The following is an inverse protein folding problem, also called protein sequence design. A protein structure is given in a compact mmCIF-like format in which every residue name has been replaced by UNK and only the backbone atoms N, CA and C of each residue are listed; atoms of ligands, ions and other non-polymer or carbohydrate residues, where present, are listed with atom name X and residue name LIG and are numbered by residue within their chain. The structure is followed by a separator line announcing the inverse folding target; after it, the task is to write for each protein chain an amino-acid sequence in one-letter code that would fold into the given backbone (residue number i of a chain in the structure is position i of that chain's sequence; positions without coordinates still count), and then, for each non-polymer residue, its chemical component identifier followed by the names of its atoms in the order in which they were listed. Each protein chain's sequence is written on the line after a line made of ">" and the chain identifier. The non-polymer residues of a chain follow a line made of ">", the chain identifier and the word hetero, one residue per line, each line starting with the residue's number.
data_IF_969377464429
#
_entry.id   IF_969377464429
#
_cell.length_a   1.000
_cell.length_b   1.000
_cell.length_c   1.000
_cell.angle_alpha   90.00
_cell.angle_beta   90.00
_cell.angle_gamma   90.00
#
_symmetry.space_group_name_H-M   'P 1'
#
loop_
_entity.id
_entity.type
_entity.pdbx_description
1 polymer ?
#
# COMPACT_ATOMS: atom_id res chain seq x y z
N UNK A 1 -1.27 -56.10 58.65
CA UNK A 1 -1.59 -55.83 57.24
C UNK A 1 -2.29 -54.81 57.44
N UNK A 2 -2.06 -53.42 57.43
CA UNK A 2 -2.98 -52.38 56.57
C UNK A 2 -2.34 -51.27 55.45
N UNK A 3 -3.25 -51.75 54.22
CA UNK A 3 -2.51 -51.49 53.23
C UNK A 3 -3.10 -49.72 52.91
N UNK A 4 -1.75 -49.16 52.54
CA UNK A 4 -1.85 -47.66 51.94
C UNK A 4 -2.79 -47.45 50.30
N UNK A 5 -4.21 -46.91 50.87
CA UNK A 5 -4.33 -46.71 49.83
C UNK A 5 -3.83 -45.33 49.05
N UNK A 6 -3.48 -45.03 47.91
CA UNK A 6 -2.58 -44.39 46.89
C UNK A 6 -4.31 -43.52 46.68
N UNK A 7 -4.02 -41.96 47.28
CA UNK A 7 -4.49 -41.05 46.68
C UNK A 7 -4.81 -40.66 45.87
N UNK A 8 -5.28 -40.51 44.10
CA UNK A 8 -5.51 -40.30 42.91
C UNK A 8 -5.43 -39.08 43.17
N UNK A 9 -4.01 -37.72 42.74
CA UNK A 9 -4.46 -36.87 42.74
C UNK A 9 -4.60 -35.88 41.39
N UNK A 10 -5.85 -35.94 41.19
CA UNK A 10 -6.54 -35.17 39.91
C UNK A 10 -5.60 -34.62 39.11
N UNK A 11 -4.98 -34.30 38.49
CA UNK A 11 -3.98 -33.38 37.74
C UNK A 11 -4.93 -32.51 36.79
N UNK A 12 -4.55 -31.48 37.77
CA UNK A 12 -5.46 -29.93 37.19
C UNK A 12 -5.03 -29.96 35.93
N UNK A 13 -5.82 -29.67 35.37
CA UNK A 13 -5.71 -29.39 33.99
C UNK A 13 -5.26 -28.26 33.27
N UNK A 14 -3.83 -28.11 32.30
CA UNK A 14 -2.64 -27.39 32.52
C UNK A 14 -3.50 -26.15 31.51
N UNK A 15 -4.39 -26.23 30.81
CA UNK A 15 -5.04 -25.86 29.73
C UNK A 15 -5.91 -24.87 30.68
N UNK A 16 -6.88 -24.84 31.80
CA UNK A 16 -7.63 -24.37 32.67
C UNK A 16 -6.81 -23.73 33.33
N UNK A 17 -5.38 -23.64 33.92
CA UNK A 17 -4.49 -22.98 34.74
C UNK A 17 -4.31 -22.02 33.52
N UNK A 18 -3.79 -21.99 32.75
CA UNK A 18 -3.39 -21.12 31.51
C UNK A 18 -4.79 -19.84 31.42
N UNK A 19 -5.71 -20.29 31.16
CA UNK A 19 -7.20 -19.66 30.68
C UNK A 19 -6.94 -18.48 32.27
N UNK A 20 -7.22 -19.25 33.44
CA UNK A 20 -7.52 -18.59 34.52
C UNK A 20 -6.38 -17.35 34.54
N UNK A 21 -5.36 -17.56 34.62
CA UNK A 21 -3.86 -16.95 34.67
C UNK A 21 -4.37 -15.96 33.18
N UNK A 22 -4.70 -16.01 32.23
CA UNK A 22 -4.58 -15.05 31.54
C UNK A 22 -6.27 -13.93 31.76
N UNK A 23 -6.94 -14.46 32.57
CA UNK A 23 -8.17 -14.16 32.91
C UNK A 23 -7.48 -13.07 33.96
N UNK A 24 -6.83 -13.65 34.84
CA UNK A 24 -6.19 -12.77 35.96
C UNK A 24 -5.52 -11.85 35.82
N UNK A 25 -4.00 -12.03 34.88
CA UNK A 25 -3.57 -10.92 33.98
C UNK A 25 -4.35 -9.88 33.57
N UNK A 26 -5.55 -10.26 32.89
CA UNK A 26 -6.26 -9.18 31.86
C UNK A 26 -6.54 -8.11 32.99
N UNK A 27 -7.29 -8.78 34.41
CA UNK A 27 -8.16 -7.98 35.04
C UNK A 27 -7.42 -7.28 36.21
N UNK A 28 -6.43 -8.05 36.84
CA UNK A 28 -5.02 -7.05 37.19
C UNK A 28 -3.60 -6.38 36.11
N UNK A 29 -4.35 -5.83 35.01
CA UNK A 29 -2.98 -5.62 34.05
C UNK A 29 -2.84 -4.24 34.68
N UNK A 30 -3.46 -3.47 35.14
CA UNK A 30 -3.10 -2.15 35.73
C UNK A 30 -2.00 -2.12 36.91
N UNK A 31 -2.69 -3.13 37.74
CA UNK A 31 -1.93 -3.16 39.25
C UNK A 31 -0.27 -4.02 39.10
N UNK A 32 -0.40 -5.25 38.25
CA UNK A 32 0.58 -5.64 37.56
C UNK A 32 1.88 -4.97 36.94
N UNK A 33 0.84 -3.91 36.18
CA UNK A 33 1.92 -2.96 35.46
C UNK A 33 2.47 -2.26 36.74
N UNK A 34 1.95 -1.44 37.37
CA UNK A 34 2.19 -0.43 38.51
C UNK A 34 3.33 -1.09 39.34
N UNK A 35 2.97 -2.46 39.97
CA UNK A 35 3.92 -2.85 40.73
C UNK A 35 5.79 -3.55 40.22
N UNK A 36 5.19 -3.63 38.23
CA UNK A 36 6.32 -3.99 37.55
C UNK A 36 7.25 -2.14 37.08
N UNK A 37 6.50 -1.12 37.64
CA UNK A 37 7.18 0.08 37.56
C UNK A 37 7.88 0.22 38.82
N UNK A 38 7.68 0.22 40.13
CA UNK A 38 7.61 0.23 41.27
C UNK A 38 9.45 0.84 41.34
N UNK A 39 9.75 1.18 42.03
CA UNK A 39 11.52 1.69 41.97
C UNK A 39 11.89 0.47 42.60
N UNK A 40 11.98 0.05 43.67
CA UNK A 40 12.79 -1.49 43.93
C UNK A 40 12.49 -2.65 43.09
N UNK A 41 11.74 -2.47 42.03
CA UNK A 41 10.88 -3.61 40.76
C UNK A 41 12.31 -3.53 39.55
N UNK A 42 12.03 -2.06 39.44
CA UNK A 42 13.36 -1.27 38.66
C UNK A 42 14.57 -1.18 39.12
N UNK A 43 14.92 -1.45 40.34
CA UNK A 43 16.74 -1.59 41.04
C UNK A 43 16.57 -3.19 40.78
N UNK A 44 15.57 -4.07 41.57
CA UNK A 44 15.41 -5.32 40.82
C UNK A 44 16.35 -5.74 39.82
N UNK A 45 15.75 -5.52 38.32
CA UNK A 45 15.73 -5.46 37.01
C UNK A 45 17.11 -5.21 36.73
N UNK A 46 17.60 -3.87 36.89
CA UNK A 46 18.88 -3.42 36.53
C UNK A 46 19.96 -3.94 37.65
N UNK A 47 19.58 -4.65 38.67
CA UNK A 47 20.78 -5.13 39.60
C UNK A 47 21.21 -6.66 38.86
N UNK A 48 20.20 -7.48 38.55
CA UNK A 48 20.05 -8.43 37.49
C UNK A 48 20.56 -8.20 36.08
N UNK A 49 20.37 -6.97 35.50
CA UNK A 49 20.93 -6.81 33.92
C UNK A 49 22.25 -6.71 34.43
N UNK A 50 22.82 -5.94 35.35
CA UNK A 50 24.16 -5.95 35.57
C UNK A 50 24.84 -7.41 36.07
N UNK A 51 24.43 -7.87 36.71
CA UNK A 51 24.75 -9.00 37.22
C UNK A 51 25.22 -10.47 35.70
N UNK A 52 24.33 -10.38 35.39
CA UNK A 52 24.49 -10.83 33.63
C UNK A 52 24.58 -9.91 32.56
N UNK A 53 25.36 -9.44 32.10
CA UNK A 53 25.21 -8.17 30.62
C UNK A 53 25.25 -9.51 29.54
N UNK A 54 26.12 -10.39 29.89
CA UNK A 54 26.35 -11.30 27.99
C UNK A 54 24.88 -11.71 28.17
N UNK A 55 23.90 -12.12 28.92
CA UNK A 55 22.76 -13.30 28.87
C UNK A 55 21.54 -11.81 28.45
N UNK A 56 21.71 -10.60 29.12
CA UNK A 56 20.61 -9.64 28.60
C UNK A 56 21.15 -9.27 27.06
N UNK A 57 22.14 -8.96 26.69
CA UNK A 57 22.47 -8.82 25.27
C UNK A 57 22.40 -9.66 24.24
N UNK A 58 22.42 -11.20 24.56
CA UNK A 58 21.91 -12.08 23.66
C UNK A 58 20.41 -12.33 23.55
N UNK A 59 19.90 -12.18 24.53
CA UNK A 59 18.31 -11.42 24.88
C UNK A 59 17.86 -10.94 23.69
N UNK A 60 18.39 -9.65 23.85
CA UNK A 60 18.27 -8.64 23.17
C UNK A 60 18.38 -8.97 21.39
N UNK A 61 19.48 -9.85 21.31
CA UNK A 61 20.02 -9.91 19.86
C UNK A 61 18.81 -10.65 19.47
N UNK A 62 18.25 -11.91 19.98
CA UNK A 62 17.32 -12.94 19.70
C UNK A 62 16.02 -12.00 19.07
N UNK A 63 15.90 -11.18 20.25
CA UNK A 63 14.59 -10.54 20.06
C UNK A 63 14.27 -9.69 18.97
N UNK A 64 15.71 -8.92 19.22
CA UNK A 64 15.39 -8.05 17.27
C UNK A 64 15.60 -8.99 16.07
N UNK A 65 16.39 -10.57 16.40
CA UNK A 65 16.44 -11.21 15.13
C UNK A 65 14.70 -11.58 15.16
N UNK A 66 14.11 -11.98 16.26
CA UNK A 66 13.06 -12.78 16.10
C UNK A 66 11.47 -12.07 15.97
N UNK A 67 11.70 -10.22 16.06
CA UNK A 67 10.57 -9.85 15.81
C UNK A 67 10.89 -8.37 15.13
N UNK A 68 11.50 -8.25 14.12
CA UNK A 68 12.11 -7.30 13.08
C UNK A 68 10.96 -6.18 13.07
N UNK A 69 9.94 -6.69 12.73
CA UNK A 69 8.73 -5.66 12.40
C UNK A 69 8.42 -5.06 13.62
N UNK A 70 8.65 -5.61 15.32
CA UNK A 70 8.33 -4.99 16.03
C UNK A 70 9.53 -3.82 16.64
N UNK A 71 10.45 -3.88 16.47
CA UNK A 71 11.63 -3.23 16.49
C UNK A 71 11.63 -1.93 15.78
N UNK A 72 11.28 -2.34 14.16
CA UNK A 72 10.95 -1.17 13.04
C UNK A 72 9.69 -0.50 13.85
N UNK A 73 8.73 -0.76 13.96
CA UNK A 73 7.42 0.03 14.18
C UNK A 73 8.01 0.64 15.76
N UNK A 74 8.54 0.08 16.56
CA UNK A 74 8.54 0.82 17.17
C UNK A 74 9.83 1.76 17.51
N UNK A 75 10.69 2.24 16.93
CA UNK A 75 11.19 2.93 16.13
C UNK A 75 11.07 4.00 15.45
N UNK A 76 9.80 3.63 14.71
CA UNK A 76 8.76 4.67 13.70
C UNK A 76 8.08 5.79 14.90
N UNK A 77 7.49 5.06 15.72
CA UNK A 77 6.84 5.76 16.76
C UNK A 77 7.78 6.58 17.24
N UNK A 78 8.74 6.21 17.62
CA UNK A 78 9.97 6.94 19.28
C UNK A 78 10.44 8.29 17.69
N UNK A 79 10.43 7.87 16.34
CA UNK A 79 10.84 9.01 15.53
C UNK A 79 9.47 9.94 15.58
N UNK A 80 8.42 9.34 15.65
CA UNK A 80 7.44 10.63 15.29
C UNK A 80 7.17 11.27 16.84
N UNK A 81 7.23 10.48 17.80
CA UNK A 81 7.04 11.41 19.33
C UNK A 81 8.39 12.15 19.70
N UNK A 82 9.03 12.27 19.43
CA UNK A 82 10.57 12.49 19.17
C UNK A 82 11.24 13.77 18.14
N UNK A 83 10.23 13.58 17.05
CA UNK A 83 10.57 14.55 15.97
C UNK A 83 11.45 15.58 16.28
N UNK A 84 10.92 16.20 17.13
CA UNK A 84 11.41 17.71 17.40
C UNK A 84 13.02 17.59 18.34
N UNK A 85 13.49 16.45 19.17
CA UNK A 85 14.42 16.26 19.57
C UNK A 85 15.46 16.11 18.46
N UNK A 86 15.32 14.73 18.05
CA UNK A 86 15.62 14.30 16.64
C UNK A 86 16.58 15.70 15.56
N UNK A 87 15.61 16.36 15.52
CA UNK A 87 16.07 17.49 14.65
C UNK A 87 16.36 19.06 15.12
N UNK A 88 16.77 18.83 16.67
CA UNK A 88 17.45 20.20 17.31
C UNK A 88 18.56 18.89 17.50
N UNK A 89 18.95 17.62 17.64
CA UNK A 89 20.16 17.03 17.80
C UNK A 89 20.87 16.64 15.96
N UNK A 90 20.35 16.65 14.96
CA UNK A 90 20.98 16.77 14.12
C UNK A 90 21.35 18.10 13.50
N UNK A 91 20.24 19.26 13.74
CA UNK A 91 21.01 20.64 13.57
C UNK A 91 22.27 20.75 14.03
N UNK A 92 22.64 20.51 15.25
CA UNK A 92 23.83 21.17 15.99
C UNK A 92 24.50 20.07 15.40
N UNK A 93 24.91 19.21 15.30
CA UNK A 93 25.38 17.85 14.98
C UNK A 93 25.97 17.89 13.26
N UNK A 94 25.02 19.05 12.72
CA UNK A 94 25.67 19.22 11.34
C UNK A 94 26.57 20.08 10.77
N UNK A 95 26.22 21.51 12.06
CA UNK A 95 27.21 22.72 12.31
C UNK A 95 28.10 22.30 12.99
N UNK A 96 28.36 21.32 13.87
CA UNK A 96 29.31 21.13 14.47
C UNK A 96 30.37 19.95 13.83
N UNK A 97 29.71 18.57 12.90
CA UNK A 97 30.56 18.02 11.89
C UNK A 97 30.47 18.55 10.93
N UNK A 98 30.38 19.56 10.41
CA UNK A 98 30.58 20.28 8.88
C UNK A 98 31.25 19.76 7.86
N UNK A 99 32.50 19.60 8.21
CA UNK A 99 33.43 19.53 7.98
C UNK A 99 33.40 17.70 7.19
N UNK A 100 33.61 16.89 8.59
CA UNK A 100 33.74 15.57 8.40
C UNK A 100 32.32 15.55 7.50
N UNK A 101 31.26 15.96 7.91
CA UNK A 101 30.42 15.66 6.48
C UNK A 101 30.25 15.62 5.11
N UNK A 102 31.56 17.32 4.60
CA UNK A 102 31.71 17.42 3.51
C UNK A 102 32.74 16.59 3.15
N UNK A 103 33.95 16.13 4.06
CA UNK A 103 35.05 14.93 3.75
C UNK A 103 34.58 13.74 3.21
N UNK A 104 33.43 13.20 4.06
CA UNK A 104 32.80 12.03 3.69
C UNK A 104 32.01 11.91 2.19
N UNK A 105 30.99 12.98 2.56
CA UNK A 105 30.62 13.49 1.04
C UNK A 105 31.49 12.99 -0.17
N UNK A 106 32.58 14.03 -0.16
CA UNK A 106 33.12 14.04 -1.16
C UNK A 106 33.68 12.66 -1.67
N UNK A 107 34.26 11.69 -0.70
CA UNK A 107 34.84 10.37 -0.85
C UNK A 107 33.52 9.51 -1.64
N UNK A 108 32.23 9.76 -0.94
CA UNK A 108 30.74 9.32 -1.34
C UNK A 108 30.97 9.28 -2.82
N UNK A 109 30.94 11.28 -3.01
CA UNK A 109 31.13 11.16 -4.74
C UNK A 109 31.68 10.39 -5.73
N UNK A 110 32.88 10.77 -5.29
CA UNK A 110 34.44 10.40 -6.20
C UNK A 110 34.29 8.50 -6.02
N UNK A 111 33.61 8.28 -5.55
CA UNK A 111 33.75 6.71 -5.06
C UNK A 111 32.19 6.25 -6.39
N UNK A 112 31.30 6.80 -6.04
CA UNK A 112 29.98 6.82 -6.68
C UNK A 112 29.82 8.13 -7.81
N UNK A 113 30.79 8.05 -8.51
CA UNK A 113 30.47 9.57 -9.39
C UNK A 113 30.04 9.18 -10.89
N UNK A 114 29.58 7.85 -11.32
CA UNK A 114 28.79 7.44 -12.40
C UNK A 114 27.24 7.52 -11.67
N UNK A 115 26.79 7.02 -10.41
CA UNK A 115 25.98 7.56 -10.12
C UNK A 115 25.01 8.73 -9.97
N UNK A 116 26.12 9.48 -9.64
CA UNK A 116 25.76 10.99 -8.98
C UNK A 116 25.60 11.38 -10.35
N UNK A 117 26.30 11.41 -11.23
CA UNK A 117 26.37 12.16 -12.80
C UNK A 117 24.64 11.42 -13.50
N UNK A 118 24.66 10.40 -13.34
CA UNK A 118 23.08 10.30 -13.40
C UNK A 118 22.10 10.42 -13.36
N UNK A 119 22.13 10.30 -11.91
CA UNK A 119 20.69 10.99 -10.90
C UNK A 119 21.33 12.91 -11.48
N UNK A 120 21.83 13.64 -11.71
CA UNK A 120 22.27 14.82 -12.11
C UNK A 120 21.87 15.00 -13.71
N UNK A 121 22.09 14.13 -13.98
CA UNK A 121 21.75 14.38 -15.67
C UNK A 121 20.25 13.77 -15.80
N UNK A 122 19.31 12.96 -15.12
CA UNK A 122 18.02 12.65 -14.53
C UNK A 122 17.31 14.12 -14.11
N UNK A 123 17.50 14.24 -13.33
CA UNK A 123 17.54 15.66 -12.89
C UNK A 123 17.08 17.15 -13.61
N UNK A 124 18.04 16.69 -14.84
CA UNK A 124 18.77 18.09 -15.71
C UNK A 124 17.38 17.71 -16.74
N UNK A 125 17.20 16.72 -16.92
CA UNK A 125 16.30 16.22 -18.17
C UNK A 125 14.80 16.26 -17.88
N UNK A 126 14.59 16.07 -16.21
CA UNK A 126 13.16 16.36 -15.72
C UNK A 126 13.00 17.88 -15.96
N UNK A 127 13.83 18.76 -15.01
CA UNK A 127 13.99 20.07 -15.02
C UNK A 127 13.68 20.76 -16.87
N UNK A 128 14.28 20.45 -17.36
CA UNK A 128 13.99 20.97 -19.07
C UNK A 128 12.39 20.14 -19.31
N UNK A 129 12.64 19.33 -19.03
CA UNK A 129 10.73 18.40 -19.82
C UNK A 129 10.14 19.51 -19.28
N UNK A 130 10.30 19.99 -17.96
CA UNK A 130 9.06 20.53 -17.58
C UNK A 130 8.74 21.99 -17.58
N UNK A 131 10.15 22.61 -17.96
CA UNK A 131 10.18 24.24 -18.43
C UNK A 131 9.96 23.95 -19.67
N UNK A 132 9.72 23.49 -20.53
CA UNK A 132 9.46 23.16 -21.88
C UNK A 132 8.28 23.18 -22.24
N UNK A 133 7.42 22.85 -21.36
CA UNK A 133 6.05 22.84 -21.25
C UNK A 133 5.27 24.29 -20.67
N UNK A 134 6.30 24.75 -19.65
CA UNK A 134 5.83 25.96 -19.50
C UNK A 134 6.22 27.33 -19.87
N UNK A 135 6.73 27.22 -20.95
CA UNK A 135 7.54 28.04 -21.91
C UNK A 135 6.32 27.94 -23.49
N UNK A 136 6.81 26.21 -23.49
CA UNK A 136 6.17 26.45 -24.99
C UNK A 136 5.39 25.05 -24.67
N UNK A 137 4.14 25.21 -24.81
CA UNK A 137 3.41 24.03 -24.22
C UNK A 137 2.93 23.21 -25.88
N UNK A 138 3.09 24.25 -26.59
CA UNK A 138 2.83 24.05 -28.15
C UNK A 138 3.50 22.49 -28.76
N UNK A 139 4.52 23.17 -28.73
CA UNK A 139 6.17 22.26 -29.31
C UNK A 139 5.53 21.12 -28.37
N UNK A 140 5.49 21.00 -26.94
CA UNK A 140 5.55 19.57 -26.15
C UNK A 140 4.44 18.90 -26.74
N UNK A 141 3.17 19.79 -26.73
CA UNK A 141 2.10 19.54 -27.34
C UNK A 141 2.14 18.43 -28.82
N UNK A 142 3.09 18.65 -30.09
CA UNK A 142 3.38 18.61 -31.01
C UNK A 142 4.07 17.34 -30.71
N UNK A 143 5.19 17.04 -30.04
CA UNK A 143 6.03 16.02 -29.67
C UNK A 143 5.23 14.72 -29.07
N UNK A 144 4.77 15.03 -28.40
CA UNK A 144 3.63 14.22 -27.79
C UNK A 144 2.63 13.74 -28.83
N UNK A 145 1.93 14.70 -29.90
CA UNK A 145 0.69 13.99 -30.74
C UNK A 145 1.70 13.38 -31.52
N UNK A 146 2.33 13.58 -31.58
CA UNK A 146 3.21 12.85 -33.19
C UNK A 146 3.95 11.25 -32.50
N UNK A 147 3.49 11.28 -31.45
CA UNK A 147 4.16 10.03 -31.13
C UNK A 147 3.04 8.77 -30.52
N UNK A 148 1.60 9.48 -30.01
CA UNK A 148 0.64 8.86 -30.11
C UNK A 148 -0.52 8.46 -31.62
N UNK A 149 -0.12 6.88 -31.71
CA UNK A 149 -0.52 6.50 -32.63
C UNK A 149 -1.68 7.45 -33.57
N UNK A 150 -1.70 7.90 -34.97
CA UNK A 150 -2.88 8.54 -35.94
C UNK A 150 -3.92 7.27 -36.07
N UNK A 151 -3.84 6.11 -35.55
CA UNK A 151 -4.83 5.18 -36.22
C UNK A 151 -5.98 5.07 -34.85
N UNK A 152 -5.64 5.88 -33.95
CA UNK A 152 -6.22 5.79 -32.74
C UNK A 152 -7.73 6.73 -32.75
N UNK A 153 -9.05 5.87 -32.20
CA UNK A 153 -10.11 6.88 -32.24
C UNK A 153 -9.56 8.34 -31.44
N UNK A 154 -9.98 9.52 -32.24
CA UNK A 154 -9.75 10.81 -31.74
C UNK A 154 -10.03 10.88 -30.33
N UNK A 155 -11.18 10.79 -29.74
CA UNK A 155 -11.06 10.78 -28.09
C UNK A 155 -10.56 10.13 -26.93
N UNK A 156 -9.78 8.64 -27.56
CA UNK A 156 -8.63 7.67 -26.74
C UNK A 156 -7.71 8.43 -27.46
N UNK A 157 -7.40 9.02 -28.60
CA UNK A 157 -6.00 9.80 -28.54
C UNK A 157 -5.80 10.95 -27.78
N UNK A 158 -6.69 11.82 -27.68
CA UNK A 158 -6.88 13.13 -26.75
C UNK A 158 -6.72 12.47 -25.55
N UNK A 159 -7.13 11.84 -24.84
CA UNK A 159 -7.16 11.15 -23.47
C UNK A 159 -6.03 11.15 -23.02
N UNK A 160 -5.34 10.01 -23.80
CA UNK A 160 -3.68 9.66 -23.63
C UNK A 160 -2.95 11.08 -23.55
N UNK A 161 -2.43 12.13 -24.73
CA UNK A 161 -1.84 12.61 -24.45
C UNK A 161 -2.05 13.52 -23.86
N UNK A 162 -3.39 13.94 -23.44
CA UNK A 162 -3.62 14.45 -22.11
C UNK A 162 -2.73 14.38 -20.79
N UNK A 163 -3.18 12.69 -20.83
CA UNK A 163 -2.75 12.20 -19.55
C UNK A 163 -0.88 12.07 -19.23
N UNK A 164 -0.32 12.23 -21.15
CA UNK A 164 0.96 12.35 -20.95
C UNK A 164 1.51 13.84 -20.72
N UNK A 165 0.71 14.53 -21.46
CA UNK A 165 0.85 16.00 -21.26
C UNK A 165 0.88 16.34 -19.69
N UNK A 166 0.16 16.14 -19.12
CA UNK A 166 0.15 16.07 -17.18
C UNK A 166 1.59 15.29 -16.87
N UNK A 167 1.48 14.11 -17.28
CA UNK A 167 2.92 13.36 -16.85
C UNK A 167 4.12 14.45 -16.76
N UNK A 168 4.67 14.82 -18.11
CA UNK A 168 5.63 15.55 -18.33
C UNK A 168 5.66 16.66 -17.27
N UNK A 169 4.22 17.12 -16.99
CA UNK A 169 4.59 18.67 -16.27
C UNK A 169 4.52 18.11 -14.79
N UNK A 170 4.28 17.06 -14.43
CA UNK A 170 4.87 16.47 -12.97
C UNK A 170 5.92 15.84 -13.10
N UNK A 171 7.01 15.89 -14.17
CA UNK A 171 7.85 14.92 -14.75
C UNK A 171 8.29 13.98 -14.21
N UNK A 172 6.94 12.91 -14.44
CA UNK A 172 7.33 11.51 -14.59
C UNK A 172 7.82 11.12 -15.91
N UNK A 173 7.45 12.21 -16.71
CA UNK A 173 7.70 11.66 -18.10
C UNK A 173 8.81 12.55 -18.91
N UNK A 174 9.77 12.12 -19.06
CA UNK A 174 10.70 13.53 -19.88
C UNK A 174 10.39 12.85 -21.19
N UNK A 175 10.44 14.09 -21.75
CA UNK A 175 10.05 14.18 -23.26
C UNK A 175 11.30 13.31 -24.29
N UNK A 176 12.34 13.18 -24.18
CA UNK A 176 12.95 12.51 -24.61
C UNK A 176 12.42 10.97 -24.75
N UNK A 177 11.62 10.45 -23.91
CA UNK A 177 11.17 9.04 -23.40
C UNK A 177 9.52 9.37 -23.71
N UNK A 178 9.11 9.91 -24.29
CA UNK A 178 7.23 10.54 -24.81
C UNK A 178 6.92 8.80 -25.56
N UNK A 179 7.84 8.47 -26.93
CA UNK A 179 7.90 7.30 -27.79
C UNK A 179 8.15 6.15 -27.10
N UNK A 180 9.01 6.05 -26.14
CA UNK A 180 8.92 4.64 -25.55
C UNK A 180 8.05 4.08 -24.52
N UNK A 181 7.50 5.70 -23.46
CA UNK A 181 6.38 5.13 -22.55
C UNK A 181 5.31 5.35 -23.09
N UNK A 182 4.68 5.73 -24.84
CA UNK A 182 3.43 5.82 -24.77
C UNK A 182 2.35 4.52 -24.51
N UNK A 183 3.09 3.44 -24.76
CA UNK A 183 2.60 1.69 -24.72
C UNK A 183 2.30 2.32 -23.02
N UNK A 184 2.90 2.66 -22.03
CA UNK A 184 2.56 2.10 -20.32
C UNK A 184 1.06 3.60 -20.32
N UNK A 185 0.54 4.05 -21.26
CA UNK A 185 -0.25 5.05 -20.49
C UNK A 185 -1.43 4.70 -21.44
N UNK A 186 -1.56 3.90 -22.90
CA UNK A 186 -2.08 2.89 -23.76
C UNK A 186 -3.37 1.73 -22.42
N UNK A 187 -1.92 1.20 -21.97
CA UNK A 187 -2.11 0.24 -20.89
C UNK A 187 -3.09 0.89 -19.36
N UNK A 188 -2.65 2.21 -19.25
CA UNK A 188 -3.69 2.70 -18.45
C UNK A 188 -4.64 2.69 -18.96
N UNK A 189 -4.87 3.99 -19.72
CA UNK A 189 -6.15 4.06 -20.70
C UNK A 189 -6.94 2.78 -20.75
N UNK A 190 -6.57 1.44 -21.70
CA UNK A 190 -7.14 0.26 -21.93
C UNK A 190 -7.77 -0.06 -20.34
N UNK A 191 -7.01 -0.43 -19.33
CA UNK A 191 -7.77 -0.73 -18.21
C UNK A 191 -8.75 0.08 -17.00
N UNK A 192 -8.51 1.11 -17.38
CA UNK A 192 -9.33 2.47 -16.96
C UNK A 192 -10.97 1.70 -17.41
N UNK A 193 -10.93 1.86 -18.90
CA UNK A 193 -11.81 2.09 -20.07
C UNK A 193 -12.24 0.52 -20.34
N UNK A 194 -11.57 -0.84 -19.61
CA UNK A 194 -11.78 -1.93 -19.80
C UNK A 194 -13.37 -2.59 -19.77
N UNK A 195 -14.20 -1.80 -19.34
CA UNK A 195 -15.73 -1.95 -19.37
C UNK A 195 -16.35 -2.53 -20.34
N UNK A 196 -15.87 -1.83 -21.50
CA UNK A 196 -17.01 -2.24 -22.90
C UNK A 196 -16.17 -3.28 -23.80
N UNK A 197 -15.22 -3.68 -23.14
CA UNK A 197 -15.15 -5.36 -23.99
C UNK A 197 -16.41 -6.23 -24.35
N UNK A 198 -16.40 -5.90 -25.62
CA UNK A 198 -17.83 -6.71 -26.32
C UNK A 198 -17.32 -7.99 -26.09
N UNK A 199 -17.52 -8.59 -25.06
CA UNK A 199 -17.20 -10.52 -24.91
C UNK A 199 -18.39 -10.76 -25.39
N UNK A 200 -18.21 -11.65 -26.39
CA UNK A 200 -19.28 -12.11 -27.25
C UNK A 200 -20.07 -13.30 -25.78
N UNK A 201 -21.09 -13.64 -25.76
CA UNK A 201 -21.70 -14.64 -24.74
C UNK A 201 -21.67 -15.52 -24.95
N UNK A 202 -20.88 -16.12 -26.47
CA UNK A 202 -20.85 -17.60 -26.93
C UNK A 202 -19.26 -17.91 -26.69
N UNK A 203 -18.65 -16.88 -26.47
CA UNK A 203 -16.94 -16.90 -26.36
C UNK A 203 -16.77 -17.85 -24.36
N UNK A 204 -16.19 -19.12 -24.79
CA UNK A 204 -15.91 -19.70 -23.54
C UNK A 204 -14.97 -19.15 -22.50
N UNK A 205 -15.42 -18.94 -21.38
CA UNK A 205 -14.87 -18.14 -20.21
C UNK A 205 -13.68 -19.24 -19.67
N UNK A 206 -12.39 -18.87 -20.01
CA UNK A 206 -11.01 -19.10 -19.08
C UNK A 206 -11.23 -20.45 -18.93
N UNK A 207 -10.61 -21.58 -19.74
CA UNK A 207 -10.30 -22.84 -19.35
C UNK A 207 -11.26 -23.64 -18.98
N UNK A 208 -12.70 -23.13 -19.08
CA UNK A 208 -13.80 -24.45 -18.94
C UNK A 208 -14.39 -23.69 -20.24
N UNK A 209 -15.53 -24.65 -20.56
CA UNK A 209 -16.72 -24.95 -21.94
C UNK A 209 -17.85 -24.15 -21.84
N UNK A 210 -17.62 -23.77 -20.15
CA UNK A 210 -18.52 -22.56 -20.10
C UNK A 210 -18.76 -21.47 -20.81
N UNK A 211 -19.93 -20.55 -21.46
CA UNK A 211 -19.86 -19.30 -21.92
C UNK A 211 -20.80 -18.70 -21.43
N UNK A 212 -20.99 -17.56 -21.47
CA UNK A 212 -21.59 -16.51 -20.72
C UNK A 212 -22.98 -16.71 -20.59
N UNK A 213 -23.19 -17.24 -22.20
CA UNK A 213 -25.28 -17.41 -22.23
C UNK A 213 -25.75 -17.98 -21.53
N UNK A 214 -25.11 -19.11 -20.83
CA UNK A 214 -25.36 -20.41 -19.91
C UNK A 214 -25.68 -19.72 -18.11
N UNK A 215 -25.20 -18.24 -18.33
CA UNK A 215 -25.42 -17.89 -16.61
C UNK A 215 -26.66 -17.12 -17.05
N UNK A 216 -26.96 -16.81 -18.38
CA UNK A 216 -28.47 -15.83 -17.87
C UNK A 216 -29.49 -16.46 -17.65
N UNK A 217 -30.28 -16.58 -16.80
CA UNK A 217 -31.36 -17.18 -16.15
C UNK A 217 -32.51 -16.60 -17.20
N UNK A 218 -32.93 -17.68 -17.73
CA UNK A 218 -34.19 -17.63 -18.33
C UNK A 218 -35.06 -16.43 -18.03
N UNK A 219 -35.75 -15.57 -18.84
CA UNK A 219 -36.85 -14.62 -18.30
C UNK A 219 -38.16 -15.38 -17.54
N UNK A 220 -38.59 -15.25 -16.24
CA UNK A 220 -39.40 -15.60 -15.75
C UNK A 220 -40.68 -15.96 -16.68
N UNK A 221 -41.37 -17.03 -17.02
CA UNK A 221 -42.60 -16.40 -18.17
C UNK A 221 -43.28 -15.38 -17.38
N UNK A 222 -43.44 -14.25 -17.81
CA UNK A 222 -44.37 -13.22 -17.74
C UNK A 222 -45.71 -13.56 -17.25
N UNK A 223 -46.31 -13.68 -15.67
CA UNK A 223 -47.05 -13.87 -15.42
C UNK A 223 -48.79 -13.04 -16.39
N UNK A 224 -49.28 -13.58 -17.16
CA UNK A 224 -50.27 -13.09 -17.54
C UNK A 224 -51.05 -12.16 -16.77
N UNK A 225 -51.03 -10.68 -16.66
CA UNK A 225 -51.80 -10.15 -15.47
C UNK A 225 -52.85 -9.91 -16.36
N UNK A 226 -54.09 -10.27 -15.78
CA UNK A 226 -55.08 -10.44 -15.99
C UNK A 226 -55.49 -8.89 -16.37
N UNK A 227 -55.70 -8.58 -17.64
CA UNK A 227 -56.60 -7.59 -18.28
C UNK A 227 -56.95 -7.10 -16.85
N UNK A 228 -56.88 -5.42 -16.31
CA UNK A 228 -57.90 -5.09 -16.37
C UNK A 228 -59.04 -4.59 -16.81
N UNK A 229 -60.03 -5.12 -16.32
CA UNK A 229 -61.37 -4.91 -17.01
C UNK A 229 -61.42 -3.36 -16.97
N UNK A 230 -61.07 -2.51 -16.65
CA UNK A 230 -61.12 -0.62 -17.01
C UNK A 230 -60.01 -0.89 -18.28
N UNK A 231 -59.34 -1.36 -18.81
CA UNK A 231 -58.33 -0.52 -20.12
C UNK A 231 -58.99 -1.22 -21.04
N UNK A 232 -60.21 -1.94 -21.27
CA UNK A 232 -61.15 -2.41 -22.67
C UNK A 232 -62.15 -1.32 -22.55
N UNK A 233 -62.59 -0.46 -21.39
CA UNK A 233 -63.47 0.57 -22.34
C UNK A 233 -63.28 1.74 -22.81
N UNK A 234 -61.55 1.70 -23.20
CA UNK A 234 -61.01 2.44 -23.61
C UNK A 234 -60.59 2.64 -25.56
N UNK A 235 -61.25 1.36 -25.59
CA UNK A 235 -61.13 0.87 -27.09
C UNK A 235 -62.74 0.73 -27.64
N UNK A 236 -63.54 1.37 -26.44
CA UNK A 236 -64.96 1.42 -27.45
C UNK A 236 -65.04 2.62 -27.79
N UNK A 237 -65.05 3.60 -28.76
CA UNK A 237 -65.46 4.73 -29.32
C UNK A 237 -64.50 5.62 -30.65
N UNK A 238 -64.72 5.23 -31.85
CA UNK A 238 -64.37 6.64 -32.77
C UNK A 238 -64.75 5.63 -33.86
N UNK A 239 -65.74 5.29 -34.23
CA UNK A 239 -66.72 4.86 -35.91
C UNK A 239 -66.28 5.95 -36.60
N UNK A 240 -65.86 6.20 -37.83
CA UNK A 240 -66.26 6.81 -39.15
C UNK A 240 -66.45 8.22 -39.52
N UNK A 241 -65.45 8.76 -39.75
CA UNK A 241 -65.68 9.80 -41.15
C UNK A 241 -64.79 9.88 -41.92
#
# INVERSE_FOLDING_TARGET
>A
MVARALSSGMARDPLKVIENRRRYNAKHREELLAKGRSPASLEKQRKRRAENPEKTAEHRRLFKLRHPDRVKAGWKAYRVANSEKIAAYYATYSVEHKAEILATDRVYRAKNRDKVEMWQERRKLKARSISAIRHNPDEVYRVVSRAVSSALPRFMRDDVINSMLLAVLEGELLLQNVGARVKDYLGRYNKQYDTFKTLSLDAPMGGADLRRIDLLAAPEPEQEEEEDPDIVMLRGGLSRW
#
